data_IF_624631692333
#
_entry.id   IF_624631692333
#
_cell.length_a   1.000
_cell.length_b   1.000
_cell.length_c   1.000
_cell.angle_alpha   90.00
_cell.angle_beta   90.00
_cell.angle_gamma   90.00
#
_symmetry.space_group_name_H-M   'P 1'
#
loop_
_entity.id
_entity.type
_entity.pdbx_description
1 polymer ?
#
# COMPACT_ATOMS: atom_id res chain seq x y z
N UNK A 1 17.65 20.93 5.52
CA UNK A 1 16.28 21.46 5.16
C UNK A 1 15.13 20.54 5.70
N UNK A 2 14.15 20.52 6.16
CA UNK A 2 12.68 19.86 6.58
C UNK A 2 12.20 19.43 5.16
N UNK A 3 11.94 18.41 5.69
CA UNK A 3 11.19 17.82 4.78
C UNK A 3 9.58 17.98 4.86
N UNK A 4 8.93 18.33 4.27
CA UNK A 4 7.27 18.47 4.28
C UNK A 4 6.50 17.06 4.27
N UNK A 5 5.47 17.04 5.18
CA UNK A 5 4.73 16.43 5.51
C UNK A 5 4.29 15.20 3.88
N UNK A 6 3.92 16.30 3.01
CA UNK A 6 3.60 15.66 1.66
C UNK A 6 4.56 14.90 0.95
N UNK A 7 5.92 15.39 1.12
CA UNK A 7 6.88 14.77 0.58
C UNK A 7 7.48 13.81 1.86
N UNK A 8 7.55 13.74 2.29
CA UNK A 8 7.35 12.07 3.72
C UNK A 8 6.23 11.27 3.05
N UNK A 9 5.29 11.75 2.77
CA UNK A 9 3.85 10.68 2.41
C UNK A 9 4.16 10.34 1.27
N UNK A 10 4.52 11.17 -0.08
CA UNK A 10 5.00 10.55 -1.30
C UNK A 10 6.17 9.64 -1.34
N UNK A 11 7.10 9.65 -0.77
CA UNK A 11 8.14 9.11 -0.30
C UNK A 11 7.97 7.54 0.14
N UNK A 12 6.88 7.68 1.41
CA UNK A 12 6.32 6.11 1.25
C UNK A 12 5.78 5.60 0.50
N UNK A 13 4.84 6.24 0.20
CA UNK A 13 3.72 5.50 -0.61
C UNK A 13 4.62 4.95 -2.16
N UNK A 14 5.79 5.40 -2.56
CA UNK A 14 6.68 5.35 -3.39
C UNK A 14 7.06 3.66 -3.00
N UNK A 15 8.04 3.97 -1.66
CA UNK A 15 8.72 2.72 -0.69
C UNK A 15 7.96 1.54 -0.48
N UNK A 16 6.37 1.52 -0.13
CA UNK A 16 5.45 0.68 -0.10
C UNK A 16 5.11 -0.18 -1.50
N UNK A 17 5.13 0.71 -2.76
CA UNK A 17 5.16 -0.06 -3.65
C UNK A 17 6.52 -0.56 -4.58
N UNK A 18 6.75 0.13 -3.91
CA UNK A 18 8.35 -1.12 -4.02
C UNK A 18 8.65 -2.32 -3.37
N UNK A 19 8.46 -2.63 -2.18
CA UNK A 19 8.33 -3.41 -1.10
C UNK A 19 7.38 -4.41 -1.73
N UNK A 20 5.88 -3.77 -1.84
CA UNK A 20 5.02 -4.94 -2.52
C UNK A 20 5.20 -5.78 -3.86
N UNK A 21 6.25 -5.16 -4.46
CA UNK A 21 6.74 -5.85 -6.02
C UNK A 21 7.93 -6.75 -5.31
N UNK A 22 8.46 -6.21 -4.25
CA UNK A 22 9.61 -7.50 -3.90
C UNK A 22 9.11 -7.99 -2.90
N UNK A 23 8.07 -7.93 -2.39
CA UNK A 23 7.57 -8.89 -1.09
C UNK A 23 8.48 -9.30 -0.08
N UNK A 24 8.91 -7.79 0.12
CA UNK A 24 9.44 -7.47 1.38
C UNK A 24 8.88 -7.70 2.84
N UNK A 25 9.00 -8.35 3.66
CA UNK A 25 8.09 -8.40 4.83
C UNK A 25 8.54 -7.27 5.48
N UNK A 26 10.10 -6.76 5.56
CA UNK A 26 10.41 -6.04 6.78
C UNK A 26 10.06 -4.75 6.11
N UNK A 27 10.43 -4.49 5.09
CA UNK A 27 9.82 -2.68 4.56
C UNK A 27 8.94 -2.79 4.90
N UNK A 28 7.72 -3.68 4.62
CA UNK A 28 6.26 -3.69 4.59
C UNK A 28 6.13 -3.23 5.81
N UNK A 29 6.02 -4.04 6.77
CA UNK A 29 6.08 -3.84 8.41
C UNK A 29 6.63 -3.07 8.53
N UNK A 30 7.55 -1.93 8.43
CA UNK A 30 7.91 -1.00 8.19
C UNK A 30 7.24 0.27 8.04
N UNK A 31 6.68 0.03 7.26
CA UNK A 31 5.52 1.41 6.38
C UNK A 31 4.57 1.30 7.18
N UNK A 32 3.80 0.06 7.99
CA UNK A 32 2.38 -0.16 8.35
C UNK A 32 2.11 0.31 9.92
N UNK A 33 1.33 1.18 10.63
CA UNK A 33 0.26 0.74 11.33
C UNK A 33 0.41 -0.50 12.02
N UNK A 34 0.97 -0.52 13.58
CA UNK A 34 0.06 -2.23 14.42
C UNK A 34 -1.27 -2.10 14.78
N UNK A 35 -1.79 -0.85 13.56
CA UNK A 35 -3.44 -0.96 13.82
C UNK A 35 -4.25 -0.96 12.19
N UNK A 36 -2.87 -1.52 11.35
CA UNK A 36 -3.47 -1.23 10.26
C UNK A 36 -4.93 -1.97 9.79
N UNK A 37 -5.89 -1.87 9.45
CA UNK A 37 -6.68 -2.21 8.24
C UNK A 37 -6.85 -2.35 7.28
N UNK A 38 -7.11 -3.26 6.44
CA UNK A 38 -7.35 -3.27 4.84
C UNK A 38 -8.33 -4.06 4.54
N UNK A 39 -8.91 -3.16 3.61
CA UNK A 39 -10.25 -4.07 2.86
C UNK A 39 -9.53 -4.20 1.33
N UNK A 40 -9.88 -5.77 1.15
CA UNK A 40 -9.60 -6.18 -0.21
C UNK A 40 -10.57 -5.94 -1.16
N UNK A 41 -10.42 -5.89 -2.12
CA UNK A 41 -11.93 -5.51 -3.30
C UNK A 41 -13.02 -6.40 -3.45
N UNK A 42 -12.62 -7.84 -2.94
CA UNK A 42 -13.65 -8.83 -2.76
C UNK A 42 -14.56 -9.14 -1.24
N UNK A 43 -13.69 -7.62 -0.42
CA UNK A 43 -14.59 -7.63 1.04
C UNK A 43 -13.57 -8.26 1.88
N UNK A 44 -12.22 -9.17 1.64
CA UNK A 44 -11.64 -9.57 2.84
C UNK A 44 -11.09 -8.94 3.52
N UNK A 45 -10.87 -9.01 4.90
CA UNK A 45 -10.00 -7.98 5.63
C UNK A 45 -9.26 -8.91 6.33
N UNK A 46 -7.83 -7.44 6.63
CA UNK A 46 -6.25 -7.76 6.91
C UNK A 46 -5.79 -7.10 8.31
N UNK A 47 -5.61 -7.56 8.97
CA UNK A 47 -4.68 -6.77 9.62
C UNK A 47 -3.40 -6.90 9.21
N UNK A 48 -2.12 -6.11 10.07
CA UNK A 48 -1.21 -5.82 9.87
C UNK A 48 -0.36 -7.23 9.44
N UNK A 49 -0.55 -8.34 10.61
CA UNK A 49 0.24 -9.31 10.64
C UNK A 49 -0.10 -10.23 9.64
N UNK A 50 -1.73 -10.30 8.92
CA UNK A 50 -2.22 -11.12 7.99
C UNK A 50 -1.83 -10.25 6.43
N UNK A 51 -1.34 -9.14 6.30
CA UNK A 51 -1.86 -8.26 5.26
C UNK A 51 0.60 -8.73 4.82
N UNK A 52 0.99 -8.37 5.38
CA UNK A 52 2.51 -9.12 5.52
C UNK A 52 2.83 -10.40 5.63
N UNK A 53 1.75 -11.49 6.02
CA UNK A 53 1.98 -12.58 5.44
C UNK A 53 1.52 -12.86 4.45
N UNK A 54 0.57 -13.11 3.91
CA UNK A 54 -0.11 -12.64 2.39
C UNK A 54 0.48 -12.11 1.37
N UNK A 55 0.88 -10.95 1.85
CA UNK A 55 1.84 -10.50 0.73
C UNK A 55 3.11 -10.71 0.34
N UNK A 56 3.59 -11.67 1.00
CA UNK A 56 5.44 -12.36 1.15
C UNK A 56 5.16 -13.69 1.30
N UNK A 57 3.94 -14.36 0.77
CA UNK A 57 3.54 -15.93 0.57
C UNK A 57 4.52 -16.66 -0.64
N UNK A 58 4.40 -15.63 -1.33
CA UNK A 58 5.33 -16.08 -2.44
C UNK A 58 4.07 -16.80 -3.67
N UNK A 59 3.13 -16.62 -2.78
CA UNK A 59 1.66 -16.78 -4.21
C UNK A 59 1.57 -16.27 -4.97
N UNK A 60 1.53 -14.98 -5.13
CA UNK A 60 1.65 -14.20 -6.09
C UNK A 60 2.59 -13.36 -5.96
N UNK A 61 3.45 -13.23 -7.37
CA UNK A 61 4.59 -12.56 -7.60
C UNK A 61 4.33 -11.22 -8.43
N UNK A 62 4.58 -9.92 -8.35
CA UNK A 62 4.67 -9.03 -9.14
C UNK A 62 5.56 -8.70 -10.31
N UNK A 63 4.95 -8.29 -11.63
CA UNK A 63 5.65 -8.18 -12.65
C UNK A 63 6.34 -6.85 -12.67
N UNK A 64 5.02 -6.03 -12.30
CA UNK A 64 4.81 -4.68 -12.05
C UNK A 64 3.67 -4.00 -11.31
N UNK A 65 3.75 -2.73 -10.62
CA UNK A 65 2.55 -2.39 -9.87
C UNK A 65 2.65 -1.16 -10.49
N UNK A 66 2.16 -0.16 -11.33
CA UNK A 66 2.10 0.94 -11.38
C UNK A 66 0.85 2.04 -10.63
N UNK A 67 1.10 3.30 -10.21
CA UNK A 67 0.04 3.81 -9.64
C UNK A 67 -0.23 4.86 -10.55
N UNK A 68 -1.40 5.25 -11.15
CA UNK A 68 -1.04 6.33 -12.06
C UNK A 68 -2.35 7.15 -11.07
N UNK A 69 -2.15 8.45 -11.36
CA UNK A 69 -2.84 9.65 -11.08
C UNK A 69 -3.02 9.57 -9.51
N UNK A 70 -1.67 9.50 -8.89
CA UNK A 70 -1.86 9.74 -7.37
C UNK A 70 -2.28 10.61 -7.18
N UNK A 71 -3.27 11.25 -6.08
CA UNK A 71 -3.51 12.45 -5.15
C UNK A 71 -3.27 12.32 -3.86
N UNK A 72 -2.96 13.69 -2.94
CA UNK A 72 -2.11 13.47 -1.68
C UNK A 72 -2.85 14.64 -1.34
N UNK A 73 -3.70 14.02 0.14
CA UNK A 73 -4.17 14.99 0.92
C UNK A 73 -3.41 15.07 2.38
N UNK A 74 -3.22 16.24 2.75
CA UNK A 74 -2.60 16.29 4.39
C UNK A 74 -3.36 17.06 5.36
N UNK A 75 -4.21 16.52 6.32
CA UNK A 75 -4.88 16.88 7.33
C UNK A 75 -4.23 16.78 9.05
N UNK A 76 -3.55 17.82 9.21
CA UNK A 76 -3.05 17.30 10.56
C UNK A 76 -2.03 16.19 10.73
N UNK A 77 -2.12 15.03 11.25
CA UNK A 77 -1.88 14.22 11.71
C UNK A 77 -1.72 13.10 10.75
N UNK A 78 -2.77 13.58 9.09
CA UNK A 78 -3.16 12.36 8.94
C UNK A 78 -3.41 12.71 7.40
N UNK A 79 -3.13 12.06 6.53
CA UNK A 79 -2.82 12.00 5.06
C UNK A 79 -3.87 10.99 4.05
N UNK A 80 -4.61 11.34 3.39
CA UNK A 80 -5.12 10.62 2.37
C UNK A 80 -4.78 10.07 0.98
N UNK A 81 -4.09 9.24 0.22
CA UNK A 81 -3.65 9.23 -1.13
C UNK A 81 -4.52 8.21 -1.72
N UNK A 82 -4.71 8.56 -3.15
CA UNK A 82 -6.08 7.80 -3.98
C UNK A 82 -4.76 7.27 -5.11
N UNK A 83 -5.02 6.56 -6.20
CA UNK A 83 -4.67 6.10 -7.04
C UNK A 83 -4.81 5.14 -7.75
N UNK A 84 -4.98 5.40 -8.91
CA UNK A 84 -5.40 4.02 -9.91
C UNK A 84 -4.44 2.98 -9.64
N UNK A 85 -4.40 2.17 -9.33
CA UNK A 85 -3.26 0.77 -8.86
C UNK A 85 -3.99 0.25 -10.33
N UNK A 86 -2.61 -0.34 -10.82
CA UNK A 86 -2.17 -0.87 -12.33
C UNK A 86 -1.27 -2.43 -12.00
N UNK A 87 -1.44 -3.06 -11.96
CA UNK A 87 -0.19 -4.78 -11.92
C UNK A 87 -0.64 -5.44 -13.10
N UNK A 88 0.02 -6.35 -13.16
CA UNK A 88 1.00 -7.35 -13.72
C UNK A 88 1.51 -8.34 -13.04
N UNK A 89 1.00 -9.38 -12.48
CA UNK A 89 1.70 -10.65 -11.40
C UNK A 89 0.62 -11.97 -12.21
N UNK A 90 1.65 -12.73 -11.22
CA UNK A 90 1.49 -14.28 -11.73
C UNK A 90 0.91 -14.63 -10.37
N UNK A 91 0.09 -15.54 -10.46
CA UNK A 91 -0.54 -16.13 -9.39
C UNK A 91 -1.26 -17.63 -9.58
N UNK A 92 -0.76 -18.85 -8.89
CA UNK A 92 -0.82 -19.74 -9.23
C UNK A 92 -0.80 -20.33 -10.71
N UNK A 93 0.28 -19.60 -11.35
CA UNK A 93 1.39 -20.04 -12.39
C UNK A 93 1.02 -19.22 -13.51
N UNK A 94 -0.23 -18.90 -13.35
CA UNK A 94 -1.10 -17.84 -14.45
C UNK A 94 -0.78 -16.57 -14.68
N UNK A 95 -0.22 -15.84 -15.32
CA UNK A 95 -0.45 -14.30 -15.48
C UNK A 95 -1.51 -13.28 -15.93
N UNK A 96 -1.85 -12.71 -14.78
CA UNK A 96 -3.13 -11.53 -14.37
C UNK A 96 -2.79 -10.25 -14.73
N UNK A 97 -3.66 -9.63 -14.84
CA UNK A 97 -3.53 -8.40 -14.90
C UNK A 97 -4.64 -8.24 -14.47
N UNK A 98 -4.69 -6.90 -13.27
CA UNK A 98 -5.55 -6.05 -12.79
C UNK A 98 -5.55 -4.79 -12.35
N UNK A 99 -7.13 -3.86 -12.07
CA UNK A 99 -6.95 -2.40 -11.80
C UNK A 99 -8.22 -2.13 -10.79
N UNK A 100 -7.32 -1.48 -10.44
CA UNK A 100 -8.25 -1.32 -8.68
C UNK A 100 -8.02 0.01 -8.45
N UNK A 101 -8.85 0.58 -7.54
CA UNK A 101 -8.93 2.28 -7.65
C UNK A 101 -8.34 1.70 -5.89
N UNK A 102 -7.68 2.40 -5.42
CA UNK A 102 -7.06 2.93 -3.84
C UNK A 102 -7.17 3.35 -3.37
N UNK A 103 -7.97 3.65 -2.27
CA UNK A 103 -7.51 4.80 -1.19
C UNK A 103 -6.22 3.97 0.10
N UNK A 104 -5.98 4.91 0.53
CA UNK A 104 -5.19 5.05 1.45
C UNK A 104 -5.09 5.47 2.86
N UNK A 105 -5.05 5.73 3.94
CA UNK A 105 -4.90 6.41 4.97
C UNK A 105 -3.67 6.30 5.90
N UNK A 106 -3.05 7.11 5.49
CA UNK A 106 -1.39 7.14 6.31
C UNK A 106 -1.76 8.23 7.77
N UNK A 107 -1.21 8.08 8.74
CA UNK A 107 -1.03 8.43 10.58
C UNK A 107 0.14 8.68 9.91
N UNK A 108 0.88 9.82 10.78
CA UNK A 108 2.15 10.13 11.78
C UNK A 108 2.02 10.00 12.56
N UNK A 109 2.95 9.00 13.87
CA UNK A 109 2.54 8.33 14.95
C UNK A 109 4.34 8.55 15.33
N UNK A 110 4.51 9.15 15.74
CA UNK A 110 5.75 9.30 16.66
C UNK A 110 6.85 9.50 15.72
N UNK A 111 6.13 10.74 15.05
CA UNK A 111 7.16 11.75 13.78
C UNK A 111 7.66 10.56 12.68
N UNK A 112 7.03 9.19 12.10
CA UNK A 112 6.98 8.57 11.16
C UNK A 112 4.89 8.73 10.71
N UNK A 113 5.24 8.38 9.63
CA UNK A 113 4.12 8.58 8.53
C UNK A 113 3.50 6.76 8.25
N UNK A 114 2.86 6.10 8.95
CA UNK A 114 2.31 4.69 9.02
C UNK A 114 0.96 4.83 8.26
N UNK A 115 1.22 3.44 7.46
CA UNK A 115 0.18 3.47 6.43
C UNK A 115 -1.24 2.84 7.92
N UNK A 116 -2.33 3.21 7.73
CA UNK A 116 -3.36 3.15 8.95
C UNK A 116 -4.44 2.00 8.66
N UNK A 117 -4.80 2.16 7.27
CA UNK A 117 -5.79 1.68 6.35
C UNK A 117 -5.56 2.23 5.01
N UNK A 118 -5.80 0.48 4.09
CA UNK A 118 -5.88 1.09 2.60
C UNK A 118 -7.64 0.29 2.27
N UNK A 119 -7.91 0.30 1.41
CA UNK A 119 -9.13 -0.61 0.47
C UNK A 119 -8.65 -0.11 -1.07
N UNK A 120 -9.42 -1.38 -1.48
CA UNK A 120 -9.57 -1.43 -2.90
C UNK A 120 -10.76 -1.73 -3.20
N UNK A 121 -11.01 -1.23 -4.91
CA UNK A 121 -12.33 -1.13 -5.33
C UNK A 121 -11.62 -1.65 -6.97
N UNK A 122 -12.70 -2.57 -7.02
CA UNK A 122 -12.44 -3.27 -8.63
C UNK A 122 -12.86 -1.80 -9.62
N UNK A 123 -12.21 -2.20 -10.67
CA UNK A 123 -12.45 -0.92 -11.80
C UNK A 123 -13.24 -1.63 -12.92
#
# INVERSE_FOLDING_TARGET
MTTTDHEAVARNVEAFRLAQIAADPKALSALCSDELSYSHSSGFLEDKAAFVANATDGKTEFQSITYKDPTIRIVGPAATVRFHWLAEMTTGGQKVANSLHILMTWLKQDNEWKLLSRSATKL
#
